data_IF_408689755799
#
_entry.id   IF_408689755799
#
_cell.length_a   1.000
_cell.length_b   1.000
_cell.length_c   1.000
_cell.angle_alpha   90.00
_cell.angle_beta   90.00
_cell.angle_gamma   90.00
#
_symmetry.space_group_name_H-M   'P 1'
#
loop_
_entity.id
_entity.type
_entity.pdbx_description
1 polymer ?
#
# COMPACT_ATOMS: atom_id res chain seq x y z
N UNK A 1 -8.51 -10.17 26.76
CA UNK A 1 -7.90 -8.62 25.79
C UNK A 1 -7.50 -9.58 24.71
N UNK A 2 -8.00 -9.62 23.24
CA UNK A 2 -7.16 -9.94 22.25
C UNK A 2 -6.27 -9.29 21.77
N UNK A 3 -4.72 -9.58 21.43
CA UNK A 3 -4.12 -8.63 21.00
C UNK A 3 -3.73 -8.72 18.79
N UNK A 4 -3.96 -8.06 18.48
CA UNK A 4 -2.88 -8.14 17.04
C UNK A 4 -1.53 -7.40 17.29
N UNK A 5 -0.80 -8.20 16.81
CA UNK A 5 0.74 -8.01 17.08
C UNK A 5 1.34 -7.41 15.49
N UNK A 6 1.63 -6.55 15.17
CA UNK A 6 2.06 -5.59 13.64
C UNK A 6 3.00 -5.25 13.79
N UNK A 7 3.88 -5.33 12.19
CA UNK A 7 4.92 -4.79 12.32
C UNK A 7 5.05 -3.82 10.66
N UNK A 8 5.40 -3.02 10.97
CA UNK A 8 5.17 -1.78 9.13
C UNK A 8 6.76 -1.95 8.88
N UNK A 9 6.84 -1.86 7.24
CA UNK A 9 7.20 -2.07 6.79
C UNK A 9 7.18 -1.04 5.96
N UNK A 10 8.53 -0.06 5.25
CA UNK A 10 8.09 1.31 4.72
C UNK A 10 7.45 2.41 5.87
N UNK A 11 8.55 3.36 6.31
CA UNK A 11 8.46 4.63 6.59
C UNK A 11 8.27 5.66 5.90
N UNK A 12 7.29 5.37 4.61
CA UNK A 12 6.82 7.12 4.12
C UNK A 12 5.89 7.76 4.88
N UNK A 13 5.42 8.64 3.36
CA UNK A 13 4.19 8.88 4.15
C UNK A 13 3.20 8.40 4.76
N UNK A 14 2.44 7.20 4.13
CA UNK A 14 1.45 6.05 3.92
C UNK A 14 2.10 5.53 5.56
N UNK A 15 2.99 4.80 5.73
CA UNK A 15 3.56 4.30 6.41
C UNK A 15 3.60 4.73 7.64
N UNK A 16 3.71 6.13 8.15
CA UNK A 16 4.05 6.98 9.21
C UNK A 16 2.88 7.60 9.65
N UNK A 17 1.80 7.84 8.80
CA UNK A 17 0.23 7.92 9.16
C UNK A 17 0.17 6.89 9.50
N UNK A 18 0.15 5.36 9.06
CA UNK A 18 -0.67 4.42 10.01
C UNK A 18 -0.13 4.15 11.41
N UNK A 19 1.24 4.45 11.39
CA UNK A 19 1.91 4.23 12.43
C UNK A 19 0.92 5.01 13.53
N UNK A 20 0.64 5.94 13.02
CA UNK A 20 0.27 7.13 14.13
C UNK A 20 -1.53 7.07 14.37
N UNK A 21 -2.57 6.13 13.16
CA UNK A 21 -3.75 5.81 13.44
C UNK A 21 -3.74 5.05 14.16
N UNK A 22 -3.01 3.95 14.33
CA UNK A 22 -2.57 3.04 15.43
C UNK A 22 -2.25 3.80 16.33
N UNK A 23 -1.26 4.80 16.72
CA UNK A 23 -1.12 5.52 18.48
C UNK A 23 -2.62 5.73 18.79
N UNK A 24 -3.57 6.37 17.95
CA UNK A 24 -4.42 7.24 18.30
C UNK A 24 -5.49 6.18 18.85
N UNK A 25 -5.90 5.11 17.60
CA UNK A 25 -6.73 4.19 17.60
C UNK A 25 -6.31 3.22 17.87
N UNK A 26 -5.65 2.58 19.10
CA UNK A 26 -5.28 1.02 19.10
C UNK A 26 -6.32 0.40 19.52
N UNK A 27 -7.44 0.50 19.52
CA UNK A 27 -8.40 -0.77 19.73
C UNK A 27 -9.20 -0.90 17.88
N UNK A 28 -9.75 -1.86 17.94
CA UNK A 28 -10.81 -2.55 16.82
C UNK A 28 -11.73 -2.80 17.34
N UNK A 29 -12.78 -3.78 16.74
CA UNK A 29 -13.85 -3.98 17.01
C UNK A 29 -13.53 -5.20 17.64
N UNK A 30 -14.69 -5.44 19.10
CA UNK A 30 -14.23 -6.78 19.44
C UNK A 30 -13.52 -6.67 20.49
N UNK A 31 -13.47 -5.27 21.25
CA UNK A 31 -11.97 -5.55 22.68
C UNK A 31 -10.83 -5.78 21.85
N UNK A 32 -10.51 -6.39 20.76
CA UNK A 32 -9.20 -6.38 20.01
C UNK A 32 -8.31 -5.23 20.04
N UNK A 33 -6.55 -5.62 20.36
CA UNK A 33 -5.95 -4.22 20.89
C UNK A 33 -5.13 -4.54 19.46
N UNK A 34 -4.68 -3.21 18.47
CA UNK A 34 -3.52 -3.70 17.71
C UNK A 34 -2.13 -2.72 18.58
N UNK A 35 -0.93 -3.71 18.21
CA UNK A 35 -0.14 -3.60 19.20
C UNK A 35 0.92 -3.65 17.94
N UNK A 36 2.04 -2.52 18.13
CA UNK A 36 3.06 -1.97 16.78
C UNK A 36 4.08 -2.60 17.69
N UNK A 37 5.02 -3.93 17.34
CA UNK A 37 6.00 -5.03 17.61
C UNK A 37 6.68 -4.22 16.98
N UNK A 38 6.98 -3.89 15.77
CA UNK A 38 8.23 -3.65 15.05
C UNK A 38 7.82 -2.86 13.92
N UNK A 39 8.85 -2.07 13.98
CA UNK A 39 8.86 -0.72 12.73
C UNK A 39 10.23 -0.85 11.70
N UNK A 40 10.19 -1.18 10.27
CA UNK A 40 11.66 -0.76 9.31
C UNK A 40 11.38 -0.16 8.46
N UNK A 41 12.15 0.55 7.71
CA UNK A 41 12.69 0.80 6.73
C UNK A 41 14.03 1.27 6.45
N UNK A 42 13.95 1.53 5.04
CA UNK A 42 15.46 2.01 4.37
C UNK A 42 16.69 2.99 5.55
N UNK A 43 16.09 4.02 5.45
CA UNK A 43 16.47 4.86 6.95
C UNK A 43 16.21 5.52 7.74
N UNK A 44 16.82 4.78 9.04
CA UNK A 44 16.40 5.18 10.64
C UNK A 44 16.30 6.50 10.54
N UNK A 45 17.80 7.26 9.96
CA UNK A 45 17.09 8.36 10.49
C UNK A 45 16.80 9.45 9.76
N UNK A 46 15.92 9.58 9.26
CA UNK A 46 15.29 10.25 8.41
C UNK A 46 14.06 10.65 9.46
N UNK A 47 13.89 12.33 9.26
CA UNK A 47 12.61 12.64 10.19
C UNK A 47 11.28 12.00 10.12
N UNK A 48 10.20 11.78 10.80
CA UNK A 48 9.32 11.54 11.04
C UNK A 48 8.19 11.59 12.14
N UNK A 49 6.94 11.76 11.53
CA UNK A 49 5.78 12.85 12.28
C UNK A 49 5.73 11.80 13.62
N UNK A 50 6.24 11.19 13.74
CA UNK A 50 5.93 9.58 15.07
C UNK A 50 7.27 9.79 15.94
N UNK A 51 7.57 9.84 16.74
CA UNK A 51 8.61 9.16 17.64
C UNK A 51 9.39 7.76 17.36
N UNK A 52 10.15 7.57 16.67
CA UNK A 52 10.87 6.14 15.79
C UNK A 52 11.03 5.19 17.53
N UNK A 53 11.79 5.91 18.22
CA UNK A 53 12.34 5.52 19.52
C UNK A 53 11.58 4.52 20.12
N UNK A 54 10.15 4.94 20.22
CA UNK A 54 8.86 4.05 20.96
C UNK A 54 9.07 2.44 20.51
N UNK A 55 9.64 2.64 19.49
CA UNK A 55 9.11 1.06 18.48
C UNK A 55 10.28 -0.11 18.43
N UNK A 56 10.52 -1.42 18.26
CA UNK A 56 11.73 -1.67 17.89
C UNK A 56 11.72 -1.65 15.95
N UNK A 57 12.86 -1.48 15.92
CA UNK A 57 13.13 -1.26 14.97
C UNK A 57 14.15 -2.14 14.20
N UNK A 58 13.41 -2.63 13.02
CA UNK A 58 14.23 -3.86 11.87
C UNK A 58 14.69 -3.22 11.02
N UNK A 59 16.15 -3.59 10.69
CA UNK A 59 16.71 -3.36 9.12
C UNK A 59 16.59 -4.29 8.31
N UNK A 60 16.47 -5.59 8.54
CA UNK A 60 15.68 -6.32 7.53
C UNK A 60 14.01 -7.08 8.05
N UNK A 61 13.46 -7.70 7.32
CA UNK A 61 11.93 -8.21 7.83
C UNK A 61 12.15 -9.88 8.92
N UNK A 62 13.45 -10.18 7.95
CA UNK A 62 14.04 -11.86 7.84
C UNK A 62 14.27 -11.59 10.20
N UNK A 63 14.27 -10.13 10.89
CA UNK A 63 14.18 -10.23 12.24
C UNK A 63 13.03 -10.66 12.82
N UNK A 64 11.90 -10.47 11.90
CA UNK A 64 10.46 -10.77 12.54
C UNK A 64 10.40 -12.67 12.56
N UNK A 65 10.98 -13.24 12.14
CA UNK A 65 11.13 -14.79 13.10
C UNK A 65 11.27 -14.69 14.32
N UNK A 66 11.87 -13.62 15.13
CA UNK A 66 11.95 -13.52 16.16
C UNK A 66 10.82 -13.06 17.26
N UNK A 67 10.31 -11.99 16.26
CA UNK A 67 9.77 -11.11 17.16
C UNK A 67 7.78 -11.83 16.80
N UNK A 68 8.07 -12.64 15.26
CA UNK A 68 5.86 -13.13 15.44
C UNK A 68 5.37 -12.54 15.65
N UNK A 69 5.47 -11.33 14.55
CA UNK A 69 4.19 -10.46 14.26
C UNK A 69 2.90 -11.72 13.63
N UNK A 70 1.93 -11.10 14.30
CA UNK A 70 0.62 -11.38 13.04
C UNK A 70 0.43 -11.14 12.21
N UNK A 71 0.42 -10.08 11.99
CA UNK A 71 0.59 -9.01 10.83
C UNK A 71 1.40 -7.87 10.43
N UNK A 72 1.77 -8.19 8.99
CA UNK A 72 2.74 -7.31 8.77
C UNK A 72 1.84 -6.20 7.66
N UNK A 73 2.28 -4.99 8.05
CA UNK A 73 1.47 -3.75 6.42
C UNK A 73 3.28 -3.03 5.59
N UNK A 74 2.63 -3.38 4.92
CA UNK A 74 3.48 -3.17 4.01
C UNK A 74 3.51 -2.18 3.25
N UNK A 75 3.83 -1.03 3.22
CA UNK A 75 4.38 0.14 2.35
C UNK A 75 5.27 0.74 1.38
N UNK A 76 6.66 0.25 1.12
CA UNK A 76 7.75 -0.14 0.96
C UNK A 76 7.20 0.58 -0.94
N UNK A 77 6.59 -0.15 -1.58
CA UNK A 77 6.26 0.16 -2.87
C UNK A 77 7.33 -0.55 -3.77
N UNK A 78 7.05 -0.68 -5.17
CA UNK A 78 8.28 -0.80 -5.72
C UNK A 78 8.32 -2.89 -5.69
N UNK A 79 8.58 -3.19 -7.12
CA UNK A 79 8.88 -4.49 -7.17
C UNK A 79 10.51 -5.16 -7.25
N UNK A 80 10.31 -6.47 -6.99
CA UNK A 80 11.80 -6.89 -6.98
C UNK A 80 11.58 -7.66 -5.82
N UNK A 81 13.22 -8.32 -5.69
CA UNK A 81 13.58 -9.73 -5.14
C UNK A 81 13.27 -9.12 -3.23
N UNK A 82 13.28 -8.37 -3.06
CA UNK A 82 13.12 -7.38 -1.85
C UNK A 82 11.63 -8.28 -1.08
N UNK A 83 10.61 -7.65 -2.09
CA UNK A 83 9.32 -7.40 -1.92
C UNK A 83 9.13 -8.73 -1.48
N UNK A 84 9.28 -9.80 -3.24
CA UNK A 84 8.90 -11.03 -3.52
C UNK A 84 9.38 -12.03 -2.44
N UNK A 85 10.80 -11.62 -1.27
CA UNK A 85 11.18 -12.49 -0.17
C UNK A 85 10.42 -12.16 0.97
N UNK A 86 10.00 -10.68 0.93
CA UNK A 86 8.94 -10.77 2.14
C UNK A 86 7.69 -11.22 2.26
N UNK A 87 6.79 -11.12 0.70
CA UNK A 87 5.82 -11.87 0.63
C UNK A 87 5.76 -13.32 0.85
N UNK A 88 6.80 -13.92 0.26
CA UNK A 88 7.54 -15.22 0.60
C UNK A 88 7.43 -15.63 2.20
N UNK A 89 7.70 -15.02 2.63
CA UNK A 89 8.22 -15.02 3.91
C UNK A 89 7.04 -14.64 4.91
N UNK A 90 5.74 -13.97 4.74
CA UNK A 90 4.54 -14.22 5.03
C UNK A 90 3.82 -15.25 4.99
N UNK A 91 4.05 -15.81 3.93
CA UNK A 91 3.15 -17.72 3.92
C UNK A 91 4.34 -18.21 4.44
N UNK A 92 5.45 -18.62 4.67
CA UNK A 92 5.82 -19.32 5.18
C UNK A 92 5.83 -19.66 6.48
N UNK A 93 6.33 -18.08 7.11
CA UNK A 93 5.60 -17.94 8.52
C UNK A 93 4.45 -18.23 9.13
N UNK A 94 3.19 -18.12 8.13
CA UNK A 94 1.50 -17.92 8.61
C UNK A 94 1.47 -16.27 9.28
N UNK A 95 1.96 -15.03 8.50
CA UNK A 95 2.03 -13.80 8.98
C UNK A 95 0.89 -13.82 7.80
N UNK A 96 -0.56 -12.81 7.90
CA UNK A 96 -1.22 -11.95 7.38
C UNK A 96 -0.61 -10.63 6.79
N UNK A 97 -0.49 -10.35 5.53
CA UNK A 97 0.02 -8.81 5.11
C UNK A 97 -1.52 -7.95 4.50
N UNK A 98 -0.81 -6.99 5.02
CA UNK A 98 -1.69 -5.69 4.37
C UNK A 98 -0.69 -4.97 3.73
N UNK A 99 -0.90 -4.61 2.49
CA UNK A 99 -0.46 -3.84 1.31
C UNK A 99 -0.72 -2.63 0.64
N UNK A 100 0.34 -1.75 0.19
CA UNK A 100 -0.23 -0.66 -0.66
C UNK A 100 0.71 -0.89 -1.27
N UNK A 101 1.48 -1.91 -1.99
CA UNK A 101 2.28 -2.17 -3.35
C UNK A 101 0.96 -2.45 -4.49
N UNK A 102 0.35 -1.71 -4.78
CA UNK A 102 -0.18 -1.86 -6.09
C UNK A 102 0.92 -3.17 -7.69
N UNK A 103 2.14 -2.60 -7.81
CA UNK A 103 2.45 -2.92 -8.78
C UNK A 103 3.02 -4.02 -8.43
N UNK A 104 3.58 -4.85 -6.83
CA UNK A 104 3.51 -6.00 -6.66
C UNK A 104 2.75 -6.76 -6.74
N UNK A 105 1.62 -6.45 -6.65
CA UNK A 105 -0.01 -7.32 -6.78
C UNK A 105 -0.32 -7.75 -8.17
N UNK A 106 -0.03 -7.01 -9.27
CA UNK A 106 -0.39 -6.36 -10.49
C UNK A 106 0.65 -7.51 -11.25
N UNK A 107 2.13 -7.74 -10.80
CA UNK A 107 2.87 -8.67 -11.44
C UNK A 107 2.99 -10.05 -11.24
N UNK A 108 2.51 -10.41 -9.70
CA UNK A 108 2.40 -11.36 -9.30
C UNK A 108 1.07 -12.04 -8.33
N UNK A 109 0.36 -11.34 -8.70
CA UNK A 109 -1.41 -11.59 -8.57
C UNK A 109 -1.55 -12.96 -8.21
N UNK A 110 -1.28 -13.84 -9.10
CA UNK A 110 -2.39 -15.50 -9.18
C UNK A 110 -0.90 -15.76 -7.94
N UNK A 111 -0.04 -16.03 -7.70
CA UNK A 111 1.16 -16.58 -6.99
C UNK A 111 0.55 -16.35 -5.50
N UNK A 112 0.49 -14.67 -5.40
CA UNK A 112 -0.15 -14.24 -3.71
C UNK A 112 -1.36 -14.61 -3.60
N UNK A 113 -2.13 -14.27 -4.28
CA UNK A 113 -4.01 -14.51 -4.00
C UNK A 113 -3.76 -16.45 -3.23
N UNK A 114 -3.58 -16.95 -4.29
CA UNK A 114 -3.85 -18.13 -4.36
C UNK A 114 -2.67 -18.94 -2.56
N UNK A 115 -1.84 -18.10 -2.72
CA UNK A 115 -0.75 -18.46 -1.54
C UNK A 115 -1.53 -18.47 -0.45
N UNK A 116 -1.98 -16.80 -0.57
CA UNK A 116 -2.77 -16.56 1.05
C UNK A 116 -3.86 -17.30 0.78
N UNK A 117 -4.30 -17.59 0.37
CA UNK A 117 -6.20 -18.12 0.41
C UNK A 117 -5.75 -19.34 0.77
N UNK A 118 -5.11 -20.58 0.25
CA UNK A 118 -4.90 -21.40 0.06
C UNK A 118 -4.61 -22.02 2.06
N UNK A 119 -3.57 -20.87 2.39
CA UNK A 119 -3.22 -20.57 3.82
C UNK A 119 -3.98 -20.49 4.57
N UNK A 120 -5.13 -19.85 4.75
CA UNK A 120 -6.17 -18.97 5.22
C UNK A 120 -5.83 -17.54 5.94
N UNK A 121 -4.88 -17.09 5.54
CA UNK A 121 -4.13 -16.28 5.63
C UNK A 121 -4.69 -14.66 5.12
N UNK A 122 -5.04 -13.46 5.58
CA UNK A 122 -5.91 -12.24 5.35
C UNK A 122 -4.78 -11.69 4.76
N UNK A 123 -5.01 -11.38 2.98
CA UNK A 123 -4.52 -10.25 2.17
C UNK A 123 -4.85 -9.70 2.53
N UNK A 124 -4.39 -8.42 2.47
CA UNK A 124 -5.44 -6.54 2.44
C UNK A 124 -4.78 -5.64 1.18
N UNK A 125 -5.91 -5.43 0.69
CA UNK A 125 -5.02 -4.69 -0.93
C UNK A 125 -5.76 -3.28 -1.19
N UNK A 126 -6.83 -2.99 -0.41
CA UNK A 126 -7.94 -1.88 -0.80
C UNK A 126 -6.97 -0.94 -0.86
N UNK A 127 -5.86 -0.11 -0.09
CA UNK A 127 -5.36 0.49 -0.31
C UNK A 127 -3.95 0.99 -1.38
N UNK A 128 -3.88 -0.22 -2.32
CA UNK A 128 -2.99 -0.81 -3.47
C UNK A 128 -3.76 -0.06 -4.39
N UNK A 129 -5.10 0.05 -4.55
CA UNK A 129 -6.12 0.22 -5.44
C UNK A 129 -6.84 1.06 -5.54
N UNK A 130 -6.77 2.43 -6.43
CA UNK A 130 -7.96 3.64 -6.32
C UNK A 130 -7.88 4.39 -5.41
N UNK A 131 -7.11 4.75 -4.41
CA UNK A 131 -7.02 5.10 -3.00
C UNK A 131 -8.04 6.01 -2.60
N UNK A 132 -8.47 5.54 -1.64
CA UNK A 132 -9.93 5.94 -0.75
C UNK A 132 -11.53 5.16 -1.37
N UNK A 133 -10.92 4.88 -2.33
CA UNK A 133 -12.49 4.46 -3.16
C UNK A 133 -12.43 3.14 -3.09
N UNK A 134 -13.55 2.40 -2.21
CA UNK A 134 -13.52 0.95 -2.28
C UNK A 134 -14.08 0.06 -2.97
N UNK A 135 -13.23 -0.08 -4.35
CA UNK A 135 -13.25 -0.63 -5.22
C UNK A 135 -12.94 -2.35 -5.21
N UNK A 136 -12.15 -2.93 -4.42
CA UNK A 136 -11.83 -4.18 -4.45
C UNK A 136 -13.11 -4.78 -3.23
N UNK A 137 -13.45 -4.02 -2.30
CA UNK A 137 -13.96 -4.45 -1.69
C UNK A 137 -15.64 -4.39 -1.93
N UNK A 138 -15.81 -3.60 -2.72
CA UNK A 138 -17.23 -3.53 -3.64
C UNK A 138 -16.97 -4.78 -4.53
N UNK A 139 -16.23 -4.87 -5.49
CA UNK A 139 -16.16 -5.84 -6.22
C UNK A 139 -16.33 -7.21 -5.55
N UNK A 140 -15.62 -7.69 -4.80
CA UNK A 140 -15.31 -8.72 -3.74
C UNK A 140 -16.80 -9.33 -3.00
N UNK A 141 -17.84 -8.23 -2.57
CA UNK A 141 -18.67 -8.52 -1.53
C UNK A 141 -19.92 -7.97 -2.47
N UNK A 142 -20.12 -7.51 -3.03
CA UNK A 142 -21.57 -6.79 -3.65
C UNK A 142 -21.65 -7.61 -5.15
N UNK A 143 -20.36 -7.40 -5.88
CA UNK A 143 -20.52 -7.86 -7.52
C UNK A 143 -20.27 -9.33 -7.81
N UNK A 144 -19.37 -10.37 -6.79
CA UNK A 144 -19.29 -11.47 -6.56
C UNK A 144 -20.69 -12.22 -6.24
N UNK A 145 -21.01 -13.30 -7.02
CA UNK A 145 -20.82 -14.21 -8.07
C UNK A 145 -20.88 -13.45 -9.65
N UNK A 146 -21.28 -12.29 -9.68
CA UNK A 146 -21.21 -11.64 -11.38
C UNK A 146 -20.30 -11.76 -12.09
N UNK A 147 -19.84 -12.15 -13.60
CA UNK A 147 -18.98 -11.59 -14.41
C UNK A 147 -18.69 -9.99 -14.62
N UNK A 148 -17.40 -9.82 -14.61
CA UNK A 148 -17.81 -8.54 -14.75
C UNK A 148 -16.91 -8.63 -16.16
N UNK A 149 -17.54 -8.09 -17.19
CA UNK A 149 -16.61 -7.75 -18.78
C UNK A 149 -16.29 -6.77 -18.70
N UNK A 150 -16.42 -5.55 -18.16
CA UNK A 150 -15.32 -4.48 -18.66
C UNK A 150 -15.80 -3.46 -17.87
N UNK A 151 -14.72 -2.74 -16.96
CA UNK A 151 -14.23 -1.54 -16.10
C UNK A 151 -14.15 -0.46 -16.43
N UNK A 152 -14.85 0.62 -16.09
CA UNK A 152 -14.80 1.74 -16.81
C UNK A 152 -14.50 2.75 -16.01
N UNK A 153 -13.29 3.88 -15.68
CA UNK A 153 -13.35 5.29 -14.86
C UNK A 153 -12.00 5.72 -15.10
N UNK A 154 -11.60 6.68 -14.42
CA UNK A 154 -10.37 7.42 -13.96
C UNK A 154 -9.58 7.03 -13.21
N UNK A 155 -8.72 5.91 -13.64
CA UNK A 155 -7.84 5.42 -13.22
C UNK A 155 -5.98 6.10 -12.21
N UNK A 156 -6.20 7.42 -13.15
CA UNK A 156 -4.60 8.00 -12.45
C UNK A 156 -5.20 9.48 -12.32
N UNK A 157 -4.90 9.70 -10.92
CA UNK A 157 -5.08 11.60 -10.75
C UNK A 157 -4.14 12.71 -11.40
N UNK A 158 -2.94 11.94 -11.81
CA UNK A 158 -2.25 12.70 -12.39
C UNK A 158 -2.48 13.21 -13.99
N UNK A 159 -2.79 12.17 -14.84
CA UNK A 159 -3.36 12.10 -16.06
C UNK A 159 -4.67 13.30 -16.06
N UNK A 160 -5.36 12.69 -15.15
CA UNK A 160 -6.72 13.17 -15.04
C UNK A 160 -6.46 14.77 -14.92
N UNK A 161 -5.75 15.03 -13.87
CA UNK A 161 -5.36 16.87 -13.61
C UNK A 161 -5.53 17.16 -14.44
N UNK A 162 -3.89 16.77 -15.97
CA UNK A 162 -3.28 17.20 -16.87
C UNK A 162 -4.28 17.37 -18.25
N UNK A 163 -5.39 16.23 -18.27
CA UNK A 163 -5.94 16.36 -19.58
C UNK A 163 -7.48 17.57 -18.64
N UNK A 164 -7.84 17.07 -17.54
CA UNK A 164 -9.04 18.49 -17.66
C UNK A 164 -8.62 19.79 -17.78
N UNK A 165 -7.17 20.88 -17.08
CA UNK A 165 -6.41 21.93 -16.81
C UNK A 165 -6.73 21.81 -18.83
N UNK A 166 -6.10 20.92 -19.50
CA UNK A 166 -5.74 21.45 -20.83
C UNK A 166 -6.75 21.48 -21.47
N UNK A 167 -8.01 20.88 -21.11
CA UNK A 167 -9.40 21.22 -21.76
C UNK A 167 -10.52 22.55 -21.24
N UNK A 168 -9.97 22.63 -20.10
CA UNK A 168 -10.74 23.88 -19.27
C UNK A 168 -10.05 25.41 -19.65
N UNK A 169 -8.41 25.16 -19.58
CA UNK A 169 -7.79 26.32 -19.47
C UNK A 169 -7.31 26.59 -20.99
N UNK A 170 -7.28 25.45 -22.00
CA UNK A 170 -6.68 26.13 -23.17
C UNK A 170 -5.29 25.85 -22.87
N UNK A 171 -4.87 25.47 -22.12
CA UNK A 171 -2.88 25.37 -22.06
C UNK A 171 -2.49 24.58 -22.98
N UNK A 172 -1.18 24.42 -23.19
CA UNK A 172 -0.44 23.65 -23.50
C UNK A 172 -0.52 22.34 -22.28
N UNK A 173 0.30 21.25 -23.16
CA UNK A 173 0.77 19.64 -22.00
C UNK A 173 1.66 20.28 -21.24
N UNK A 174 3.16 21.02 -21.96
CA UNK A 174 4.49 20.96 -21.16
C UNK A 174 3.43 22.30 -20.25
N UNK A 175 3.21 23.69 -20.19
CA UNK A 175 2.75 24.08 -19.16
C UNK A 175 1.90 23.46 -17.97
N UNK A 176 0.50 22.60 -18.57
CA UNK A 176 0.16 22.12 -17.36
C UNK A 176 1.19 20.94 -16.70
N UNK A 177 1.65 20.07 -17.47
CA UNK A 177 3.04 19.09 -16.35
C UNK A 177 3.82 20.19 -15.22
N UNK A 178 4.12 20.95 -16.16
CA UNK A 178 4.92 22.14 -14.82
C UNK A 178 4.12 22.56 -13.78
N UNK A 179 2.72 22.90 -14.30
CA UNK A 179 1.41 23.22 -12.86
C UNK A 179 1.35 22.16 -11.83
N UNK A 180 1.32 21.04 -12.64
CA UNK A 180 1.21 19.82 -11.86
C UNK A 180 1.98 19.14 -11.03
N UNK A 181 3.64 19.38 -11.28
CA UNK A 181 4.61 18.91 -10.62
C UNK A 181 4.97 20.00 -9.47
N UNK A 182 4.98 21.27 -9.92
CA UNK A 182 4.56 22.54 -8.77
C UNK A 182 3.60 22.59 -7.69
N UNK A 183 2.62 22.22 -8.23
CA UNK A 183 1.34 21.51 -7.25
C UNK A 183 0.87 20.36 -6.17
N UNK A 184 2.36 19.58 -7.00
CA UNK A 184 2.15 18.47 -6.36
C UNK A 184 1.19 17.21 -6.69
N UNK A 185 0.88 17.05 -7.88
CA UNK A 185 -0.45 16.32 -8.62
C UNK A 185 0.48 15.43 -9.02
N UNK A 186 1.74 15.35 -9.50
CA UNK A 186 2.64 14.88 -10.42
C UNK A 186 3.95 15.13 -9.21
N UNK A 187 4.91 13.82 -9.67
CA UNK A 187 5.96 14.01 -9.71
C UNK A 187 7.29 14.32 -10.57
N UNK A 188 8.32 14.46 -10.21
CA UNK A 188 9.47 15.13 -11.31
C UNK A 188 9.77 14.03 -12.60
N UNK A 189 9.42 12.87 -12.05
CA UNK A 189 9.40 11.57 -12.86
C UNK A 189 7.92 11.17 -12.92
N UNK A 190 7.13 11.50 -13.95
CA UNK A 190 5.88 11.45 -13.95
C UNK A 190 6.12 9.73 -15.29
N UNK A 191 6.89 9.50 -16.11
CA UNK A 191 6.62 8.70 -16.59
C UNK A 191 5.65 8.00 -16.41
N UNK A 192 6.22 6.65 -15.48
CA UNK A 192 4.91 5.87 -15.16
C UNK A 192 3.27 6.37 -15.12
N UNK A 193 3.46 7.62 -15.14
CA UNK A 193 1.87 8.28 -15.01
C UNK A 193 1.55 8.35 -16.90
N UNK A 194 2.66 9.14 -17.12
CA UNK A 194 2.13 9.53 -18.96
C UNK A 194 2.12 8.08 -19.65
N UNK A 195 2.65 7.12 -19.28
CA UNK A 195 3.00 6.16 -20.26
C UNK A 195 1.40 5.30 -20.27
N UNK A 196 0.94 5.46 -18.94
CA UNK A 196 -0.27 4.60 -18.35
C UNK A 196 0.16 3.63 -17.69
N UNK A 197 1.37 3.08 -17.36
CA UNK A 197 1.84 2.38 -16.47
C UNK A 197 1.34 2.52 -15.19
N UNK A 198 0.57 3.64 -14.73
CA UNK A 198 0.55 3.23 -12.88
C UNK A 198 -0.86 2.72 -13.54
N UNK A 199 -1.81 3.19 -14.42
CA UNK A 199 -3.17 2.92 -14.71
C UNK A 199 -3.78 1.70 -14.53
N UNK A 200 -2.19 0.82 -15.67
CA UNK A 200 -2.32 -0.58 -15.82
C UNK A 200 -2.15 -1.52 -14.61
N UNK A 201 -1.10 -1.01 -13.63
CA UNK A 201 -1.42 -1.71 -12.36
C UNK A 201 -2.45 -1.11 -11.19
#
# INVERSE_FOLDING_TARGET
>A
MNKIRIAILGLGVVGSHVVKLIEKNSYILDNTKCEIVAIGAKNKKKKRIFNVSKYKWINDFKSLNQIKPDLIIETIGGTGKYINDLYKFCLVNKISLITANKAQLAEKSDLFFEGFDKKNLFLGFEAAVLGAVPVVQTTQQSIYPSKINAIYGIFNGTTNYIISKMYENKISFKETLEEAINNGFAEQDSSSDLSGRDAMH
#
